data_IF_574752607865
#
_entry.id   IF_574752607865
#
_cell.length_a   1.000
_cell.length_b   1.000
_cell.length_c   1.000
_cell.angle_alpha   90.00
_cell.angle_beta   90.00
_cell.angle_gamma   90.00
#
_symmetry.space_group_name_H-M   'P 1'
#
loop_
_entity.id
_entity.type
_entity.pdbx_description
1 polymer ?
#
# COMPACT_ATOMS: atom_id res chain seq x y z
N UNK A 1 -2.68 27.17 3.98
CA UNK A 1 -2.81 25.72 2.78
C UNK A 1 -4.15 25.57 2.51
N UNK A 2 -4.36 25.62 1.00
CA UNK A 2 -5.54 25.33 0.47
C UNK A 2 -5.88 23.39 0.72
N UNK A 3 -6.80 22.94 1.39
CA UNK A 3 -7.24 21.88 1.85
C UNK A 3 -8.43 21.20 0.39
N UNK A 4 -7.75 20.58 -0.40
CA UNK A 4 -8.47 19.94 -1.27
C UNK A 4 -9.24 19.05 -1.08
N UNK A 5 -10.64 19.04 -0.85
CA UNK A 5 -11.14 17.63 -0.04
C UNK A 5 -11.20 16.88 -1.17
N UNK A 6 -10.57 15.34 -0.72
CA UNK A 6 -10.85 14.40 -1.19
C UNK A 6 -12.42 13.84 -1.69
N UNK A 7 -13.76 13.87 -2.81
CA UNK A 7 -14.90 13.89 -3.17
C UNK A 7 -15.44 12.06 -3.22
N UNK A 8 -14.43 11.63 -3.80
CA UNK A 8 -14.30 9.87 -4.21
C UNK A 8 -14.07 9.45 -3.24
N UNK A 9 -13.99 8.08 -3.07
CA UNK A 9 -14.19 7.25 -1.72
C UNK A 9 -12.86 6.35 -2.51
N UNK A 10 -12.78 6.41 -3.55
CA UNK A 10 -11.20 5.13 -4.45
C UNK A 10 -11.08 6.62 -5.47
N UNK A 11 -10.03 6.89 -5.78
CA UNK A 11 -8.95 7.49 -6.64
C UNK A 11 -8.39 6.12 -7.93
N UNK A 12 -8.09 6.61 -9.05
CA UNK A 12 -7.10 5.77 -9.75
C UNK A 12 -5.86 6.48 -9.35
N UNK A 13 -4.74 5.65 -10.06
CA UNK A 13 -3.51 6.19 -9.57
C UNK A 13 -3.02 7.42 -10.17
N UNK A 14 -3.56 7.96 -11.41
CA UNK A 14 -3.76 9.17 -12.21
C UNK A 14 -3.93 10.00 -11.14
N UNK A 15 -5.52 10.14 -11.06
CA UNK A 15 -6.10 10.71 -10.49
C UNK A 15 -5.41 10.86 -8.89
N UNK A 16 -4.73 10.09 -8.10
CA UNK A 16 -4.16 10.34 -7.03
C UNK A 16 -3.22 11.06 -7.03
N UNK A 17 -2.11 11.00 -8.04
CA UNK A 17 -1.05 11.76 -8.65
C UNK A 17 -1.64 13.42 -9.00
N UNK A 18 -2.71 13.34 -9.23
CA UNK A 18 -2.94 14.80 -9.40
C UNK A 18 -3.56 15.41 -8.56
N UNK A 19 -4.19 15.19 -7.21
CA UNK A 19 -5.06 15.29 -5.83
C UNK A 19 -3.28 15.22 -5.00
N UNK A 20 -2.16 14.47 -5.28
CA UNK A 20 -0.87 14.50 -4.52
C UNK A 20 -0.07 15.85 -5.25
N UNK A 21 -0.03 16.44 -5.93
CA UNK A 21 0.01 17.47 -6.62
C UNK A 21 -0.60 18.56 -6.10
N UNK A 22 -1.50 18.68 -6.23
CA UNK A 22 -2.64 19.87 -5.33
C UNK A 22 -2.02 20.30 -4.44
N UNK A 23 -1.30 19.32 -3.31
CA UNK A 23 -1.01 19.61 -2.06
C UNK A 23 0.51 19.47 -2.14
N UNK A 24 1.36 20.28 -2.88
CA UNK A 24 2.25 20.50 -3.32
C UNK A 24 3.58 19.03 -3.04
N UNK A 25 2.81 18.22 -3.50
CA UNK A 25 3.57 16.65 -3.37
C UNK A 25 3.50 16.15 -4.86
N UNK A 26 4.75 16.42 -5.65
CA UNK A 26 5.16 15.83 -6.93
C UNK A 26 5.64 14.60 -7.15
N UNK A 27 4.37 13.54 -7.32
CA UNK A 27 4.81 12.20 -7.14
C UNK A 27 4.20 11.63 -8.46
N UNK A 28 4.89 11.47 -9.16
CA UNK A 28 4.34 10.37 -10.66
C UNK A 28 3.56 8.74 -10.39
N UNK A 29 2.49 8.66 -11.22
CA UNK A 29 1.89 7.21 -10.54
C UNK A 29 2.81 5.99 -10.56
N UNK A 30 4.23 5.91 -11.29
CA UNK A 30 5.00 4.93 -10.72
C UNK A 30 5.60 5.19 -9.67
N UNK A 31 5.79 6.21 -8.77
CA UNK A 31 6.30 6.87 -7.08
C UNK A 31 5.12 5.89 -6.61
N UNK A 32 4.23 5.80 -6.88
CA UNK A 32 2.45 5.59 -6.09
C UNK A 32 3.51 3.96 -6.25
N UNK A 33 3.80 3.60 -7.20
CA UNK A 33 4.20 1.36 -7.04
C UNK A 33 5.15 1.50 -6.00
N UNK A 34 6.41 2.51 -5.59
CA UNK A 34 7.29 2.19 -4.98
C UNK A 34 6.89 2.07 -3.63
N UNK A 35 5.70 3.38 -3.23
CA UNK A 35 5.41 3.73 -2.43
C UNK A 35 3.97 2.46 -1.51
N UNK A 36 4.16 1.63 -2.63
CA UNK A 36 3.05 0.14 -2.39
C UNK A 36 4.02 -0.84 -1.57
N UNK A 37 5.01 -0.88 -2.69
CA UNK A 37 6.27 -1.83 -2.39
C UNK A 37 6.79 -1.54 -1.36
N UNK A 38 7.30 -0.69 -0.60
CA UNK A 38 7.59 -0.40 0.35
C UNK A 38 6.69 -0.17 1.65
N UNK A 39 5.27 -0.33 1.38
CA UNK A 39 4.22 -0.26 2.26
C UNK A 39 3.96 1.01 3.46
N UNK A 40 4.59 1.94 2.29
CA UNK A 40 3.81 3.33 2.82
C UNK A 40 2.59 3.61 2.07
N UNK A 41 2.30 2.97 0.97
CA UNK A 41 0.74 2.96 1.01
C UNK A 41 0.21 1.39 0.35
N UNK A 42 -1.42 1.46 1.06
CA UNK A 42 -1.72 0.62 0.35
C UNK A 42 -2.75 0.71 -0.85
N UNK A 43 -2.40 -0.28 -2.13
CA UNK A 43 -3.10 -0.66 -2.86
C UNK A 43 -4.40 -1.22 -3.17
N UNK A 44 -5.67 -0.90 -4.20
CA UNK A 44 -6.98 -1.59 -3.73
C UNK A 44 -6.91 -2.27 -5.27
N UNK A 45 -7.36 -3.17 -5.37
CA UNK A 45 -8.36 -3.29 -7.01
C UNK A 45 -9.94 -2.98 -6.69
N UNK A 46 -10.13 -2.71 -7.71
CA UNK A 46 -11.93 -2.82 -8.16
C UNK A 46 -12.50 -3.55 -9.06
N UNK A 47 -13.04 -4.26 -9.10
CA UNK A 47 -13.43 -5.88 -9.94
C UNK A 47 -14.81 -4.83 -10.40
N UNK A 48 -14.53 -4.51 -12.06
CA UNK A 48 -15.93 -4.51 -12.73
C UNK A 48 -16.67 -6.06 -12.54
N UNK A 49 -16.05 -6.51 -13.17
CA UNK A 49 -16.49 -7.98 -13.58
C UNK A 49 -16.64 -8.87 -12.37
N UNK A 50 -17.59 -9.71 -12.19
CA UNK A 50 -17.91 -11.18 -10.95
C UNK A 50 -16.44 -11.57 -11.54
N UNK A 51 -15.65 -11.50 -9.78
CA UNK A 51 -14.59 -12.50 -9.90
C UNK A 51 -14.60 -13.69 -8.44
N UNK A 52 -14.31 -15.26 -8.82
CA UNK A 52 -14.19 -16.02 -7.54
C UNK A 52 -13.22 -15.44 -6.75
N UNK A 53 -13.38 -15.44 -5.32
CA UNK A 53 -12.71 -15.81 -4.20
C UNK A 53 -12.57 -16.61 -3.56
N UNK A 54 -11.72 -17.72 -3.38
CA UNK A 54 -11.82 -18.59 -1.81
C UNK A 54 -10.68 -17.94 -0.98
N UNK A 55 -11.33 -18.14 0.00
CA UNK A 55 -11.21 -17.69 1.26
C UNK A 55 -9.65 -18.28 1.98
N UNK A 56 -8.21 -17.92 2.43
CA UNK A 56 -7.05 -17.65 2.07
C UNK A 56 -6.89 -18.05 3.85
N UNK A 57 -6.02 -18.47 4.09
CA UNK A 57 -5.55 -18.57 5.64
C UNK A 57 -3.71 -18.29 5.38
N UNK A 58 -3.41 -17.14 5.16
CA UNK A 58 -2.06 -17.33 5.29
C UNK A 58 -1.25 -17.99 5.79
N UNK A 59 -0.37 -18.65 5.42
CA UNK A 59 0.33 -19.63 6.94
C UNK A 59 1.79 -19.06 6.53
N UNK A 60 1.91 -18.43 5.43
CA UNK A 60 3.40 -17.01 5.74
C UNK A 60 3.47 -16.64 6.20
N UNK A 61 4.29 -16.66 7.56
CA UNK A 61 4.41 -15.41 8.50
C UNK A 61 4.44 -14.24 7.51
N UNK A 62 3.98 -12.84 8.01
CA UNK A 62 4.72 -11.79 7.06
C UNK A 62 6.41 -11.48 7.30
N UNK A 63 6.96 -12.97 7.64
CA UNK A 63 8.68 -12.50 7.59
C UNK A 63 8.92 -12.37 6.34
N UNK A 64 8.21 -12.84 5.26
CA UNK A 64 8.66 -12.67 4.04
C UNK A 64 8.56 -11.13 3.28
N UNK A 65 7.90 -10.70 3.83
CA UNK A 65 7.19 -9.01 3.73
C UNK A 65 8.12 -7.99 4.41
N UNK A 66 9.68 -7.92 5.35
CA UNK A 66 10.20 -7.73 6.17
C UNK A 66 11.66 -7.52 6.09
N UNK A 67 12.55 -8.91 5.51
CA UNK A 67 13.95 -8.83 5.57
C UNK A 67 14.60 -8.83 4.58
N UNK A 68 15.80 -7.80 4.98
CA UNK A 68 17.04 -8.02 4.05
C UNK A 68 17.71 -9.62 4.64
N UNK A 69 18.19 -10.43 3.50
CA UNK A 69 19.41 -11.36 4.43
C UNK A 69 18.56 -12.87 4.28
N UNK A 70 17.51 -12.85 5.08
CA UNK A 70 17.48 -14.39 5.61
C UNK A 70 15.83 -15.01 4.41
N UNK A 71 16.29 -15.54 3.45
CA UNK A 71 15.59 -16.54 2.50
C UNK A 71 14.40 -17.12 3.25
N UNK A 72 13.11 -16.67 2.96
CA UNK A 72 12.44 -17.74 3.80
C UNK A 72 12.89 -19.23 3.49
N UNK A 73 12.85 -19.50 4.89
CA UNK A 73 13.23 -20.99 4.93
C UNK A 73 11.88 -21.97 5.00
N UNK A 74 11.61 -22.28 3.97
CA UNK A 74 10.51 -23.27 4.09
C UNK A 74 10.16 -23.97 5.63
N UNK A 75 9.80 -23.59 6.77
CA UNK A 75 10.01 -24.39 8.19
C UNK A 75 9.36 -25.48 7.50
N UNK A 76 10.57 -26.54 8.21
CA UNK A 76 10.52 -27.92 7.96
C UNK A 76 9.43 -28.63 8.50
N UNK A 77 8.67 -28.30 9.33
CA UNK A 77 7.08 -28.77 9.69
C UNK A 77 6.10 -27.50 9.51
N UNK A 78 6.26 -27.36 8.70
CA UNK A 78 4.53 -26.98 7.91
C UNK A 78 4.65 -26.89 5.89
N UNK A 79 4.24 -28.12 5.92
CA UNK A 79 4.36 -28.66 4.51
C UNK A 79 3.36 -27.68 3.64
N UNK A 80 4.47 -26.81 2.94
CA UNK A 80 4.24 -26.23 1.79
C UNK A 80 3.35 -25.61 1.61
N UNK A 81 2.73 -24.68 0.82
CA UNK A 81 1.84 -23.84 0.24
C UNK A 81 1.44 -24.49 -0.55
N UNK A 82 0.68 -25.95 -0.65
CA UNK A 82 1.04 -26.33 -1.69
C UNK A 82 0.33 -25.98 -2.87
N UNK A 83 0.05 -26.43 -4.29
CA UNK A 83 -1.61 -26.36 -4.71
C UNK A 83 -2.57 -27.12 -4.17
N UNK A 84 -3.09 -26.14 -3.79
CA UNK A 84 -4.30 -26.45 -2.86
C UNK A 84 -5.13 -26.87 -3.39
N UNK A 85 -5.84 -28.00 -3.07
CA UNK A 85 -6.01 -29.02 -4.06
C UNK A 85 -7.24 -28.33 -5.03
N UNK A 86 -7.14 -28.65 -6.29
CA UNK A 86 -8.34 -27.87 -7.36
C UNK A 86 -9.47 -28.21 -6.42
N UNK A 87 -10.56 -27.23 -5.96
CA UNK A 87 -11.44 -27.48 -5.03
C UNK A 87 -12.75 -26.92 -6.07
N UNK A 88 -13.87 -27.68 -5.77
CA UNK A 88 -14.79 -27.75 -7.02
C UNK A 88 -15.70 -26.17 -6.13
N UNK A 89 -16.58 -25.29 -6.83
CA UNK A 89 -16.98 -24.31 -6.15
C UNK A 89 -18.15 -25.16 -5.54
N UNK A 90 -17.52 -24.42 -4.10
CA UNK A 90 -18.89 -24.44 -2.93
C UNK A 90 -19.24 -23.44 -2.45
N UNK A 91 -19.74 -23.83 -1.27
CA UNK A 91 -20.59 -22.74 -0.72
C UNK A 91 -19.82 -22.05 -0.02
N UNK A 92 -18.26 -21.79 0.44
CA UNK A 92 -17.59 -20.65 1.06
C UNK A 92 -16.42 -20.17 -0.03
N UNK A 93 -17.10 -20.27 -1.43
CA UNK A 93 -16.37 -19.49 -2.16
C UNK A 93 -17.07 -18.25 -2.25
N UNK A 94 -16.82 -16.85 -2.62
CA UNK A 94 -17.92 -15.34 -2.65
C UNK A 94 -17.21 -15.49 -4.03
N UNK A 95 -18.23 -15.11 -4.85
CA UNK A 95 -18.58 -13.97 -6.04
C UNK A 95 -18.92 -13.07 -5.48
N UNK A 96 -17.96 -12.35 -6.43
CA UNK A 96 -17.79 -10.90 -5.95
C UNK A 96 -17.84 -9.83 -7.05
N UNK A 97 -18.28 -9.18 -7.05
CA UNK A 97 -18.13 -8.12 -8.25
C UNK A 97 -18.68 -6.35 -8.09
N UNK A 98 -18.03 -5.45 -8.12
CA UNK A 98 -18.00 -3.89 -7.57
C UNK A 98 -18.22 -3.82 -6.41
N UNK A 99 -16.85 -4.56 -5.55
CA UNK A 99 -16.39 -4.47 -4.28
C UNK A 99 -14.92 -4.08 -4.24
N UNK A 100 -14.38 -3.33 -3.46
CA UNK A 100 -13.20 -2.95 -3.31
C UNK A 100 -11.94 -3.62 -2.40
N UNK A 101 -10.93 -4.08 -3.20
CA UNK A 101 -10.24 -5.28 -1.85
C UNK A 101 -8.88 -4.44 -2.17
N UNK A 102 -8.26 -4.99 -0.89
CA UNK A 102 -6.69 -4.23 -0.47
C UNK A 102 -5.82 -5.42 -1.30
N UNK A 103 -4.77 -5.19 -1.85
CA UNK A 103 -3.81 -5.54 -2.26
C UNK A 103 -2.57 -5.46 -1.36
N UNK A 104 -2.54 -6.91 -0.18
CA UNK A 104 -1.57 -7.01 0.32
C UNK A 104 -0.02 -7.37 0.08
N UNK A 105 0.15 -7.74 -1.60
CA UNK A 105 1.16 -7.55 -1.94
C UNK A 105 2.25 -8.94 -1.93
N UNK A 106 1.70 -10.21 -1.09
CA UNK A 106 2.23 -11.18 -0.37
C UNK A 106 2.65 -12.54 -1.17
N UNK A 107 1.74 -12.42 -2.55
CA UNK A 107 1.68 -13.26 -3.38
C UNK A 107 2.06 -12.87 -4.98
N UNK A 108 1.48 -12.97 -6.21
CA UNK A 108 1.91 -12.54 -7.27
C UNK A 108 1.57 -11.44 -7.77
N UNK A 109 0.69 -10.71 -7.06
CA UNK A 109 0.30 -9.53 -6.95
C UNK A 109 1.56 -8.39 -7.07
N UNK A 110 2.11 -8.82 -6.00
CA UNK A 110 3.88 -7.83 -5.91
C UNK A 110 4.42 -8.19 -6.95
N UNK A 111 4.19 -9.48 -7.90
CA UNK A 111 4.91 -9.55 -9.11
C UNK A 111 4.38 -8.35 -10.65
N UNK A 112 3.21 -8.26 -10.09
CA UNK A 112 2.26 -7.81 -11.31
C UNK A 112 2.31 -5.96 -11.09
N UNK A 113 2.42 -5.86 -9.94
CA UNK A 113 2.62 -4.89 -9.38
C UNK A 113 4.01 -4.32 -10.21
N UNK A 114 5.18 -5.21 -9.20
CA UNK A 114 6.45 -4.63 -9.72
C UNK A 114 6.96 -5.01 -11.48
N UNK A 115 6.15 -5.43 -12.28
CA UNK A 115 6.15 -5.64 -13.34
C UNK A 115 5.87 -4.46 -13.93
N UNK A 116 4.26 -3.81 -13.47
CA UNK A 116 3.97 -2.53 -14.01
C UNK A 116 4.36 -1.41 -13.84
N UNK A 117 5.51 -0.99 -12.69
CA UNK A 117 6.10 -0.25 -12.02
C UNK A 117 7.58 -0.16 -13.11
N UNK A 118 7.95 -1.43 -13.63
CA UNK A 118 8.85 -1.61 -14.86
C UNK A 118 8.64 -0.94 -15.91
N UNK A 119 7.36 -0.64 -16.83
CA UNK A 119 7.19 -0.59 -17.35
C UNK A 119 6.64 0.62 -17.44
N UNK A 120 6.69 1.43 -16.60
CA UNK A 120 6.56 2.94 -16.42
C UNK A 120 7.71 3.25 -16.32
N UNK A 121 8.93 2.70 -15.84
CA UNK A 121 10.39 3.26 -15.87
C UNK A 121 11.43 2.70 -16.84
N UNK A 122 10.85 1.96 -17.98
CA UNK A 122 11.34 1.70 -18.81
C UNK A 122 12.07 0.76 -18.54
N UNK A 123 12.51 -0.25 -17.71
CA UNK A 123 13.30 -1.18 -17.11
C UNK A 123 13.00 -2.73 -17.25
N UNK A 124 13.64 -3.50 -17.33
CA UNK A 124 13.39 -4.98 -17.67
C UNK A 124 12.68 -5.37 -16.91
N UNK A 125 11.75 -6.22 -16.96
CA UNK A 125 10.76 -7.04 -16.33
C UNK A 125 11.25 -8.02 -15.72
N UNK A 126 10.68 -7.95 -14.00
CA UNK A 126 11.19 -8.84 -13.45
C UNK A 126 10.27 -10.34 -13.98
N UNK A 127 10.70 -11.37 -13.59
CA UNK A 127 10.25 -12.38 -14.14
C UNK A 127 9.76 -13.48 -12.65
N UNK A 128 10.78 -13.18 -11.93
CA UNK A 128 10.44 -14.21 -10.57
C UNK A 128 10.21 -13.56 -9.16
N UNK A 129 8.98 -13.65 -8.99
CA UNK A 129 8.50 -13.16 -7.72
C UNK A 129 9.40 -13.97 -6.34
N UNK A 130 8.90 -13.22 -5.26
CA UNK A 130 9.21 -13.94 -3.92
C UNK A 130 8.57 -15.42 -3.39
N UNK A 131 8.64 -16.20 -2.43
CA UNK A 131 8.52 -17.18 -2.53
C UNK A 131 7.31 -17.75 -1.89
N UNK A 132 6.20 -16.56 -2.26
CA UNK A 132 4.57 -17.02 -2.29
C UNK A 132 4.08 -16.94 -3.42
N UNK A 133 4.40 -17.28 -4.27
CA UNK A 133 4.32 -17.03 -6.00
C UNK A 133 3.08 -18.20 -6.39
N UNK A 134 3.15 -19.26 -5.30
CA UNK A 134 2.31 -20.19 -5.46
C UNK A 134 0.89 -20.24 -5.21
N UNK A 135 0.94 -18.79 -4.18
CA UNK A 135 -0.45 -18.89 -3.75
C UNK A 135 -0.96 -17.71 -4.67
N UNK A 136 -0.84 -17.45 -5.92
CA UNK A 136 -1.64 -16.72 -6.98
C UNK A 136 -1.54 -15.61 -6.31
N UNK A 137 -2.66 -14.33 -6.85
CA UNK A 137 -3.21 -12.88 -6.57
C UNK A 137 -4.13 -13.21 -5.12
N UNK A 138 -3.81 -12.46 -4.25
CA UNK A 138 -3.81 -12.60 -3.47
C UNK A 138 -4.77 -11.25 -3.04
N UNK A 139 -5.94 -11.27 -2.43
CA UNK A 139 -6.29 -10.03 -2.33
C UNK A 139 -6.87 -10.14 -0.51
N UNK A 140 -7.59 -8.83 -0.26
CA UNK A 140 -7.89 -8.33 1.35
C UNK A 140 -8.84 -8.33 1.77
N UNK A 141 -9.95 -8.72 2.44
CA UNK A 141 -11.37 -7.67 2.87
C UNK A 141 -10.99 -6.79 3.97
N UNK A 142 -11.83 -5.48 4.10
CA UNK A 142 -11.92 -4.92 5.65
C UNK A 142 -11.78 -5.03 6.72
N UNK A 143 -12.24 -6.47 7.08
CA UNK A 143 -11.76 -6.99 8.32
C UNK A 143 -10.91 -7.85 8.14
N UNK A 144 -9.84 -7.85 7.28
CA UNK A 144 -8.59 -8.73 7.69
C UNK A 144 -8.68 -9.96 6.87
N UNK A 145 -9.86 -10.66 6.40
CA UNK A 145 -9.53 -11.38 6.09
C UNK A 145 -9.27 -11.79 4.97
N UNK A 146 -7.72 -12.92 4.09
CA UNK A 146 -7.30 -13.42 2.68
C UNK A 146 -8.06 -13.81 1.89
N UNK A 147 -8.39 -13.74 0.59
CA UNK A 147 -9.06 -13.89 -0.22
C UNK A 147 -7.96 -14.20 -1.31
N UNK A 148 -7.72 -15.76 -2.33
CA UNK A 148 -7.31 -16.09 -3.21
C UNK A 148 -8.02 -15.36 -4.67
N UNK A 149 -7.92 -14.89 -5.50
CA UNK A 149 -8.47 -14.92 -7.07
C UNK A 149 -8.33 -16.03 -7.48
N UNK A 150 -9.43 -16.70 -8.01
CA UNK A 150 -9.16 -17.83 -8.78
C UNK A 150 -10.26 -17.96 -10.17
N UNK A 151 -9.94 -18.80 -10.52
CA UNK A 151 -10.45 -18.84 -12.25
C UNK A 151 -11.30 -20.53 -12.23
N UNK A 152 -12.80 -20.53 -12.87
CA UNK A 152 -12.67 -21.92 -13.39
C UNK A 152 -12.36 -22.28 -14.29
N UNK A 153 -11.56 -23.26 -13.91
CA UNK A 153 -10.32 -24.33 -15.17
C UNK A 153 -10.78 -25.68 -14.82
N UNK A 154 -11.47 -26.43 -16.31
CA UNK A 154 -11.07 -27.58 -15.88
C UNK A 154 -10.16 -28.57 -15.82
N UNK A 155 -10.42 -29.78 -14.69
CA UNK A 155 -9.44 -30.73 -14.35
C UNK A 155 -8.00 -30.77 -15.29
N UNK A 156 -8.42 -30.90 -16.50
CA UNK A 156 -7.87 -31.37 -17.48
C UNK A 156 -6.70 -30.47 -17.46
N UNK A 157 -7.25 -28.80 -18.06
CA UNK A 157 -6.52 -28.07 -18.46
C UNK A 157 -5.35 -27.25 -17.32
N UNK A 158 -5.69 -27.81 -15.78
CA UNK A 158 -5.25 -27.31 -15.01
C UNK A 158 -3.81 -28.36 -14.93
N UNK A 159 -4.48 -29.62 -15.30
CA UNK A 159 -2.82 -30.85 -15.48
C UNK A 159 -2.10 -30.87 -17.05
N UNK A 160 -2.27 -29.88 -17.47
CA UNK A 160 -1.57 -29.86 -18.38
C UNK A 160 -0.55 -28.70 -18.37
N UNK A 161 -1.29 -27.63 -17.98
CA UNK A 161 -0.12 -26.39 -17.67
C UNK A 161 0.74 -26.48 -16.46
N UNK A 162 0.24 -27.71 -15.76
CA UNK A 162 1.34 -27.89 -14.80
C UNK A 162 2.24 -28.49 -15.28
N UNK A 163 1.50 -29.97 -16.24
CA UNK A 163 2.98 -30.33 -16.92
C UNK A 163 3.94 -29.85 -17.64
N UNK A 164 2.94 -28.57 -18.13
CA UNK A 164 3.95 -27.52 -19.16
C UNK A 164 5.08 -26.81 -18.36
N UNK A 165 4.61 -26.42 -17.46
CA UNK A 165 5.64 -25.41 -16.49
C UNK A 165 6.54 -26.15 -15.74
N UNK A 166 6.13 -27.15 -15.14
CA UNK A 166 6.87 -28.44 -13.97
C UNK A 166 7.77 -29.06 -14.81
N UNK A 167 7.36 -29.93 -15.95
CA UNK A 167 7.55 -30.81 -16.59
C UNK A 167 6.84 -32.27 -15.67
N UNK A 168 6.34 -31.91 -14.53
CA UNK A 168 5.77 -33.25 -13.86
C UNK A 168 4.54 -32.40 -12.79
N UNK A 169 3.48 -33.50 -12.59
CA UNK A 169 2.43 -33.12 -11.60
C UNK A 169 3.25 -33.02 -10.33
N UNK A 170 2.83 -31.82 -9.44
CA UNK A 170 2.67 -32.18 -8.03
C UNK A 170 2.18 -33.24 -7.26
N UNK A 171 2.80 -33.51 -6.65
CA UNK A 171 2.75 -35.09 -6.00
C UNK A 171 0.88 -34.68 -5.34
N UNK A 172 0.69 -33.51 -4.80
CA UNK A 172 -0.18 -33.79 -4.05
C UNK A 172 -1.82 -33.42 -5.31
N UNK A 173 -1.39 -33.21 -6.60
CA UNK A 173 -2.23 -33.13 -7.59
C UNK A 173 -2.05 -34.34 -8.33
N UNK A 174 -1.07 -35.33 -8.18
CA UNK A 174 -0.83 -36.42 -8.72
C UNK A 174 -1.62 -37.79 -7.57
N UNK A 175 -1.66 -37.73 -6.54
CA UNK A 175 -2.40 -38.59 -5.64
C UNK A 175 -3.86 -38.12 -5.69
N UNK A 176 -3.96 -37.26 -5.85
CA UNK A 176 -5.79 -36.71 -6.06
C UNK A 176 -6.42 -37.21 -7.49
N UNK A 177 -5.53 -37.12 -8.43
CA UNK A 177 -5.25 -37.82 -9.78
C UNK A 177 -5.59 -39.50 -9.49
N UNK A 178 -4.63 -39.62 -9.25
CA UNK A 178 -4.60 -41.04 -8.77
C UNK A 178 -6.00 -41.84 -8.07
N UNK A 179 -6.47 -40.88 -6.90
CA UNK A 179 -7.97 -41.53 -6.59
C UNK A 179 -8.94 -41.36 -7.16
N UNK A 180 -8.96 -40.43 -8.29
CA UNK A 180 -10.46 -40.09 -9.44
C UNK A 180 -10.24 -41.33 -9.95
N UNK A 181 -9.17 -41.47 -10.59
CA UNK A 181 -8.81 -42.92 -11.37
C UNK A 181 -9.89 -44.01 -10.52
N UNK A 182 -8.83 -44.15 -9.53
CA UNK A 182 -9.44 -45.53 -8.83
C UNK A 182 -11.06 -45.69 -8.06
N UNK A 183 -11.60 -44.64 -8.12
CA UNK A 183 -12.81 -44.53 -7.68
C UNK A 183 -13.87 -44.63 -8.49
N UNK A 184 -13.74 -44.00 -9.46
CA UNK A 184 -14.95 -44.10 -10.47
C UNK A 184 -14.42 -43.90 -12.13
N UNK A 185 -13.73 -45.13 -12.76
CA UNK A 185 -13.27 -44.58 -13.86
C UNK A 185 -13.86 -44.65 -14.91
N UNK A 186 -15.23 -45.19 -14.84
CA UNK A 186 -16.32 -44.78 -16.07
C UNK A 186 -16.82 -43.16 -15.76
N UNK A 187 -16.84 -42.29 -14.99
CA UNK A 187 -17.18 -41.19 -14.87
C UNK A 187 -15.59 -40.41 -15.07
N UNK A 188 -14.38 -40.78 -15.67
CA UNK A 188 -13.40 -39.91 -15.46
C UNK A 188 -13.25 -38.91 -16.45
N UNK A 189 -13.61 -39.23 -17.86
CA UNK A 189 -14.16 -38.30 -18.63
C UNK A 189 -14.87 -37.09 -18.53
N UNK A 190 -16.09 -37.24 -17.69
CA UNK A 190 -16.72 -36.20 -17.22
C UNK A 190 -16.13 -34.98 -16.12
N UNK A 191 -15.75 -36.11 -15.17
CA UNK A 191 -15.28 -35.31 -14.16
C UNK A 191 -14.32 -34.43 -14.54
N UNK A 192 -13.05 -34.48 -15.55
CA UNK A 192 -11.88 -33.99 -16.49
C UNK A 192 -12.64 -33.01 -16.59
N UNK A 193 -13.60 -32.78 -17.20
CA UNK A 193 -14.40 -31.72 -18.08
C UNK A 193 -14.87 -30.43 -16.97
N UNK A 194 -15.24 -31.10 -15.77
CA UNK A 194 -15.91 -30.34 -14.58
C UNK A 194 -14.87 -29.17 -14.27
N UNK A 195 -15.32 -27.81 -14.28
CA UNK A 195 -14.46 -26.66 -13.73
C UNK A 195 -14.34 -26.82 -12.24
N UNK A 196 -12.97 -26.79 -11.79
CA UNK A 196 -12.41 -26.42 -10.80
C UNK A 196 -11.72 -25.32 -10.34
N UNK A 197 -11.66 -24.78 -9.34
CA UNK A 197 -11.08 -23.01 -8.92
C UNK A 197 -9.75 -23.46 -8.81
N UNK A 198 -9.33 -22.63 -9.62
CA UNK A 198 -7.75 -22.90 -9.82
C UNK A 198 -7.43 -21.01 -9.36
N UNK A 199 -5.94 -21.16 -9.35
CA UNK A 199 -5.41 -19.71 -9.09
C UNK A 199 -4.99 -19.11 -9.98
N UNK A 200 -5.19 -17.66 -10.02
CA UNK A 200 -5.48 -16.77 -11.40
C UNK A 200 -4.11 -16.52 -11.72
N UNK A 201 -3.22 -16.63 -12.58
CA UNK A 201 -1.97 -15.87 -13.11
C UNK A 201 -2.02 -14.26 -13.08
N UNK A 202 -3.42 -13.93 -13.32
CA UNK A 202 -3.38 -12.59 -14.16
C UNK A 202 -4.97 -11.60 -13.29
N UNK A 203 -4.74 -10.79 -13.57
CA UNK A 203 -5.37 -9.55 -12.70
C UNK A 203 -6.57 -9.53 -14.14
N UNK A 204 -8.04 -9.80 -14.11
CA UNK A 204 -9.16 -9.27 -14.91
C UNK A 204 -8.70 -8.31 -15.53
N UNK A 205 -8.82 -8.13 -16.82
CA UNK A 205 -8.27 -6.92 -17.85
C UNK A 205 -9.28 -6.19 -17.48
N UNK A 206 -10.57 -6.35 -16.93
CA UNK A 206 -11.53 -4.87 -16.57
C UNK A 206 -11.14 -4.55 -15.02
N UNK A 207 -10.02 -4.68 -14.61
CA UNK A 207 -9.46 -4.38 -13.22
C UNK A 207 -9.12 -3.06 -12.91
N UNK A 208 -9.49 -2.34 -12.40
CA UNK A 208 -8.93 -0.88 -11.66
C UNK A 208 -8.13 -0.97 -10.39
N UNK A 209 -6.63 -0.71 -10.45
CA UNK A 209 -5.97 -0.22 -9.78
C UNK A 209 -6.29 0.86 -9.06
N UNK A 210 -6.35 0.94 -7.84
CA UNK A 210 -7.15 2.59 -6.91
C UNK A 210 -6.79 2.52 -5.62
N UNK A 211 -6.60 3.89 -5.35
CA UNK A 211 -6.18 3.81 -3.79
C UNK A 211 -7.65 4.41 -2.91
N UNK A 212 -7.73 3.86 -1.79
CA UNK A 212 -9.01 4.46 -0.80
C UNK A 212 -8.94 5.82 -0.84
N UNK A 213 -9.26 6.54 -0.24
CA UNK A 213 -9.27 8.01 0.23
C UNK A 213 -8.87 8.13 1.48
N UNK A 214 -9.28 7.11 2.61
CA UNK A 214 -8.77 7.01 3.91
C UNK A 214 -7.08 6.44 3.64
N UNK A 215 -7.19 5.80 2.61
CA UNK A 215 -5.37 5.54 2.96
C UNK A 215 -4.78 6.72 2.06
N UNK A 216 -5.24 7.62 1.29
CA UNK A 216 -4.45 8.64 0.40
C UNK A 216 -4.50 10.04 1.55
N UNK A 217 -5.51 10.12 2.13
CA UNK A 217 -5.65 11.26 3.66
C UNK A 217 -4.72 10.53 4.77
N UNK A 218 -4.55 9.37 4.63
CA UNK A 218 -3.13 8.92 5.41
C UNK A 218 -1.57 8.75 5.14
N UNK A 219 -1.57 9.04 3.78
CA UNK A 219 -0.26 9.24 2.96
C UNK A 219 -0.12 9.94 3.08
N UNK A 220 -0.97 11.27 3.00
CA UNK A 220 -1.17 12.84 2.65
C UNK A 220 -0.33 13.41 4.25
N UNK A 221 -1.08 13.12 5.37
CA UNK A 221 -1.00 13.08 6.61
C UNK A 221 0.90 12.89 7.35
N UNK A 222 1.32 12.19 6.10
CA UNK A 222 2.54 11.55 6.54
C UNK A 222 3.83 12.19 5.76
N UNK A 223 3.57 12.60 4.54
CA UNK A 223 4.19 13.59 3.66
C UNK A 223 3.94 14.54 3.42
N UNK A 224 3.04 15.56 4.21
CA UNK A 224 2.50 16.74 4.62
C UNK A 224 3.57 17.06 5.56
N UNK A 225 4.05 18.17 5.33
CA UNK A 225 5.57 18.76 6.53
C UNK A 225 4.17 19.37 7.42
N UNK A 226 4.66 18.86 8.68
CA UNK A 226 4.25 19.61 9.71
C UNK A 226 4.27 20.91 9.48
N UNK A 227 3.54 21.83 9.28
CA UNK A 227 3.73 23.10 8.79
C UNK A 227 3.43 24.19 10.43
N UNK A 228 4.82 23.68 10.61
CA UNK A 228 5.18 23.99 11.96
C UNK A 228 5.82 25.25 10.99
N UNK A 229 5.77 26.83 10.72
CA UNK A 229 6.44 27.90 10.23
C UNK A 229 7.90 27.28 11.09
N UNK A 230 8.58 27.25 10.04
CA UNK A 230 10.03 26.82 10.65
C UNK A 230 11.04 28.24 9.90
N UNK A 231 10.99 29.23 11.69
CA UNK A 231 11.36 30.00 11.22
C UNK A 231 13.12 29.95 10.52
N UNK A 232 13.32 30.62 9.71
CA UNK A 232 15.17 30.33 9.46
C UNK A 232 15.98 31.25 10.25
N UNK A 233 16.95 30.46 9.94
CA UNK A 233 18.36 31.25 11.11
C UNK A 233 18.40 32.68 10.83
N UNK A 234 18.02 32.93 9.04
CA UNK A 234 18.31 34.71 8.54
C UNK A 234 16.84 34.95 9.64
N UNK A 235 15.70 34.62 9.30
CA UNK A 235 14.37 35.31 10.28
C UNK A 235 14.49 35.32 11.46
N UNK A 236 15.53 34.44 12.02
CA UNK A 236 15.59 34.91 13.61
C UNK A 236 16.66 35.84 14.35
N UNK A 237 17.47 35.83 13.36
CA UNK A 237 18.79 36.96 13.38
C UNK A 237 18.24 38.16 13.16
N UNK A 238 17.28 38.43 12.09
CA UNK A 238 16.92 39.71 12.02
C UNK A 238 15.26 39.84 12.67
N UNK A 239 14.85 39.00 13.72
CA UNK A 239 14.49 39.04 14.95
C UNK A 239 14.77 39.51 15.51
N UNK A 240 16.06 38.86 16.39
CA UNK A 240 16.90 39.29 17.20
C UNK A 240 17.00 40.88 17.11
N UNK A 241 17.48 41.02 15.99
CA UNK A 241 18.20 42.54 15.62
C UNK A 241 17.38 43.79 15.77
N UNK A 242 15.85 43.20 15.79
CA UNK A 242 14.78 43.99 15.33
C UNK A 242 14.32 44.49 16.70
N UNK A 243 14.59 43.30 17.95
CA UNK A 243 13.90 43.39 19.18
C UNK A 243 15.08 44.13 20.04
N UNK A 244 16.40 44.30 19.68
CA UNK A 244 17.70 44.69 20.02
C UNK A 244 17.69 46.16 19.86
N UNK A 245 17.10 46.56 18.57
CA UNK A 245 17.14 47.83 18.27
C UNK A 245 16.28 48.57 18.76
N UNK A 246 14.99 47.56 19.33
CA UNK A 246 13.85 48.55 19.39
C UNK A 246 14.04 49.66 20.67
N UNK A 247 13.57 50.81 20.97
CA UNK A 247 13.51 51.21 22.37
C UNK A 247 13.21 51.07 23.43
N UNK A 248 11.99 50.34 22.91
CA UNK A 248 10.95 49.82 24.34
C UNK A 248 11.22 48.41 24.60
N UNK A 249 12.21 47.71 23.82
CA UNK A 249 12.70 46.66 24.87
C UNK A 249 14.14 46.43 25.09
N UNK A 250 13.62 46.32 26.54
CA UNK A 250 15.25 46.42 26.89
C UNK A 250 16.00 44.87 27.43
N UNK A 251 17.35 44.95 27.85
CA UNK A 251 17.85 43.49 27.47
C UNK A 251 17.56 42.73 28.42
N UNK A 252 16.45 43.14 29.56
CA UNK A 252 16.26 42.43 30.33
C UNK A 252 14.91 41.45 29.83
N UNK A 253 14.31 42.42 29.18
CA UNK A 253 13.06 41.26 28.33
C UNK A 253 13.86 40.52 27.37
N UNK A 254 14.72 41.11 26.98
CA UNK A 254 15.31 39.59 25.71
C UNK A 254 16.07 38.44 26.29
N UNK A 255 16.30 38.73 27.60
CA UNK A 255 16.47 37.13 28.68
C UNK A 255 15.19 36.89 28.87
N UNK A 256 14.33 37.47 28.94
CA UNK A 256 12.97 36.90 29.23
C UNK A 256 11.93 36.50 28.05
N UNK A 257 11.62 35.91 26.91
CA UNK A 257 11.20 35.71 25.77
C UNK A 257 9.61 35.65 25.84
N UNK A 258 9.40 35.46 27.45
CA UNK A 258 7.61 35.15 27.62
C UNK A 258 7.00 36.55 27.78
N UNK A 259 8.06 36.95 28.18
CA UNK A 259 7.28 38.75 28.49
C UNK A 259 6.96 39.62 27.62
N UNK A 260 7.89 39.02 26.57
CA UNK A 260 7.54 39.47 25.23
C UNK A 260 6.51 39.30 24.34
N UNK A 261 5.74 37.69 24.58
CA UNK A 261 4.67 37.22 23.79
C UNK A 261 3.38 38.33 24.36
N UNK A 262 3.39 39.02 25.36
CA UNK A 262 1.85 39.60 25.41
C UNK A 262 2.08 41.25 24.58
N UNK A 263 3.40 41.53 24.55
CA UNK A 263 4.48 42.86 23.91
C UNK A 263 3.72 42.30 22.25
N UNK A 264 4.07 41.49 21.72
CA UNK A 264 3.65 41.34 20.92
C UNK A 264 2.22 40.73 20.09
N UNK A 265 1.29 40.52 21.00
CA UNK A 265 0.14 40.30 20.63
C UNK A 265 -0.65 41.53 20.74
N UNK A 266 -0.08 42.30 21.61
CA UNK A 266 -0.62 43.83 21.91
C UNK A 266 -0.35 44.76 20.46
N UNK A 267 1.26 44.60 19.77
CA UNK A 267 1.35 45.13 18.79
C UNK A 267 0.51 44.39 17.44
N UNK A 268 0.25 43.70 17.57
CA UNK A 268 -0.46 42.36 16.23
C UNK A 268 -1.88 43.19 16.22
N UNK A 269 -2.58 42.92 17.94
CA UNK A 269 -3.82 43.67 17.41
C UNK A 269 -4.04 45.34 17.14
N UNK A 270 -3.50 45.85 17.77
CA UNK A 270 -2.98 47.66 17.25
C UNK A 270 -3.22 47.46 15.64
N UNK A 271 -2.33 46.76 15.10
CA UNK A 271 -1.91 46.73 13.41
C UNK A 271 -3.40 45.67 12.72
N UNK A 272 -4.32 44.85 13.32
CA UNK A 272 -5.23 44.45 13.20
C UNK A 272 -4.96 42.76 12.58
N UNK A 273 -3.39 42.62 13.32
CA UNK A 273 -3.17 40.96 12.99
C UNK A 273 -3.74 40.32 14.18
N UNK A 274 -4.39 39.54 13.71
CA UNK A 274 -5.07 38.31 14.39
C UNK A 274 -3.56 36.63 14.58
N UNK A 275 -2.80 37.23 15.33
CA UNK A 275 -2.16 36.50 15.36
C UNK A 275 -1.76 35.68 17.14
N UNK A 276 -2.30 34.17 16.44
CA UNK A 276 -1.41 33.86 18.25
C UNK A 276 -0.16 33.08 18.70
N UNK A 277 0.38 33.65 19.04
CA UNK A 277 1.85 33.47 19.22
C UNK A 277 2.19 32.60 20.10
N UNK A 278 3.25 31.14 20.07
CA UNK A 278 3.63 30.38 21.09
C UNK A 278 5.00 31.00 21.71
N UNK A 279 4.97 30.87 22.78
CA UNK A 279 5.82 31.29 23.77
C UNK A 279 7.44 30.16 23.79
N UNK A 280 6.93 29.08 23.38
CA UNK A 280 8.52 28.77 22.96
C UNK A 280 9.22 28.50 21.75
N UNK A 281 8.36 29.12 20.70
CA UNK A 281 8.91 29.25 19.33
C UNK A 281 9.16 30.16 19.24
N UNK A 282 8.41 31.73 20.37
CA UNK A 282 9.38 32.93 20.45
C UNK A 282 10.81 32.71 21.02
N UNK A 283 10.71 32.02 22.05
CA UNK A 283 12.03 31.59 22.85
C UNK A 283 12.97 31.19 21.54
N UNK A 284 12.70 30.04 21.55
CA UNK A 284 13.54 29.15 19.99
C UNK A 284 14.39 30.35 19.22
N UNK A 285 13.23 30.85 18.76
CA UNK A 285 13.79 32.24 17.60
C UNK A 285 14.47 32.87 17.90
N UNK A 286 14.36 33.80 19.23
CA UNK A 286 15.69 34.99 19.95
C UNK A 286 16.70 34.06 20.16
N UNK A 287 16.81 32.83 20.96
CA UNK A 287 17.87 32.10 21.37
C UNK A 287 18.87 31.66 19.90
N UNK A 288 18.35 31.32 19.09
CA UNK A 288 19.14 31.09 17.63
C UNK A 288 19.28 32.15 16.90
N UNK A 289 18.96 33.48 17.28
CA UNK A 289 18.99 34.79 16.19
C UNK A 289 20.26 35.18 17.57
N UNK A 290 20.51 35.25 18.19
CA UNK A 290 21.73 35.83 19.19
C UNK A 290 23.03 35.37 18.40
N UNK A 291 23.67 36.63 18.62
CA UNK A 291 25.31 36.40 17.97
C UNK A 291 25.62 35.45 18.92
N UNK A 292 27.15 34.54 18.65
CA UNK A 292 27.49 33.33 18.96
C UNK A 292 28.23 34.80 20.19
#
# INVERSE_FOLDING_TARGET
>A
MKTYPIRQEWLTLEEAADVLKQHDIALLPADLFRHALHKNLTLSVWFQSPVLLRPLTPTCQFACINNEGEFCRPSRRQKTMPFSRPERPGPQMRETCCTLWDLPLIGLERLLIQQKMAHSLVCPCPQRGHCCREAGIVVRHTEGRYYQLCEPKPLREIALELIEQRGKLPTPFHQFMARLYRRHPASLPARLRMPFCYPSASLPEDTLLVIRKTQLEAFLKQHLPEGKPRVTTALSRLLWLACKKNPQLDDELLAHPYKLLNIFESWAQEEGLRVSLNGDTLKSALSRGAPD
#
